data_IF_538455758085
#
_entry.id   IF_538455758085
#
_cell.length_a   1.000
_cell.length_b   1.000
_cell.length_c   1.000
_cell.angle_alpha   90.00
_cell.angle_beta   90.00
_cell.angle_gamma   90.00
#
_symmetry.space_group_name_H-M   'P 1'
#
loop_
_entity.id
_entity.type
_entity.pdbx_description
1 polymer ?
#
# COMPACT_ATOMS: atom_id res chain seq x y z
N UNK A 1 23.79 -1.27 -5.81
CA UNK A 1 23.79 -0.89 -4.79
C UNK A 1 22.54 -1.90 -4.18
N UNK A 2 21.40 -2.67 -4.83
CA UNK A 2 20.46 -2.90 -4.43
C UNK A 2 20.82 -4.66 -4.68
N UNK A 3 21.46 -5.36 -5.15
CA UNK A 3 21.74 -6.61 -5.22
C UNK A 3 22.49 -7.23 -4.26
N UNK A 4 23.33 -7.00 -3.15
CA UNK A 4 24.08 -7.12 -1.97
C UNK A 4 23.55 -7.90 -0.60
N UNK A 5 22.47 -7.17 -0.48
CA UNK A 5 21.00 -7.73 0.56
C UNK A 5 20.64 -8.65 0.81
N UNK A 6 20.78 -9.50 -0.60
CA UNK A 6 19.40 -10.43 -0.93
C UNK A 6 19.81 -11.72 -0.02
N UNK A 7 21.08 -11.70 0.82
CA UNK A 7 21.56 -13.76 1.10
C UNK A 7 21.48 -13.36 2.90
N UNK A 8 20.49 -12.73 3.43
CA UNK A 8 20.26 -12.58 4.81
C UNK A 8 19.04 -11.98 5.39
N UNK A 9 17.94 -12.43 4.04
CA UNK A 9 16.61 -11.97 4.76
C UNK A 9 15.72 -12.84 5.11
N UNK A 10 16.11 -13.97 5.20
CA UNK A 10 14.98 -15.41 4.83
C UNK A 10 14.90 -16.11 6.15
N UNK A 11 15.06 -15.62 7.79
CA UNK A 11 14.90 -16.26 8.78
C UNK A 11 14.12 -14.80 9.59
N UNK A 12 14.27 -13.72 9.51
CA UNK A 12 14.04 -12.63 10.28
C UNK A 12 12.45 -12.25 9.66
N UNK A 13 12.23 -12.06 8.39
CA UNK A 13 11.32 -12.12 7.18
C UNK A 13 9.84 -13.11 8.13
N UNK A 14 9.91 -14.17 8.23
CA UNK A 14 9.10 -15.35 8.27
C UNK A 14 8.87 -15.01 9.97
N UNK A 15 9.77 -14.75 10.75
CA UNK A 15 9.12 -14.60 11.89
C UNK A 15 8.19 -13.43 12.64
N UNK A 16 8.71 -12.12 11.95
CA UNK A 16 7.93 -10.95 11.77
C UNK A 16 6.45 -11.04 11.07
N UNK A 17 6.15 -11.73 9.94
CA UNK A 17 5.46 -12.05 9.29
C UNK A 17 4.06 -13.27 10.36
N UNK A 18 4.68 -14.07 10.84
CA UNK A 18 3.99 -15.04 11.74
C UNK A 18 3.30 -13.92 12.99
N UNK A 19 4.03 -13.02 13.40
CA UNK A 19 3.94 -12.19 14.24
C UNK A 19 2.54 -11.24 13.90
N UNK A 20 2.53 -10.75 13.37
CA UNK A 20 1.55 -9.91 13.07
C UNK A 20 0.08 -10.89 12.02
N UNK A 21 -0.09 -11.71 11.70
CA UNK A 21 -0.88 -13.20 11.04
C UNK A 21 -1.75 -13.41 12.14
N UNK A 22 -1.18 -12.63 13.49
CA UNK A 22 -2.14 -13.30 14.85
C UNK A 22 -3.08 -12.46 15.07
N UNK A 23 -2.97 -11.51 14.59
CA UNK A 23 -4.04 -9.97 14.67
C UNK A 23 -4.83 -9.82 13.30
N UNK A 24 -4.58 -10.30 12.58
CA UNK A 24 -4.96 -10.59 11.32
C UNK A 24 -6.46 -11.86 10.96
N UNK A 25 -7.81 -11.41 11.28
CA UNK A 25 -8.43 -12.28 10.91
C UNK A 25 -8.99 -12.71 9.30
N UNK A 26 -9.23 -14.10 9.82
CA UNK A 26 -9.46 -14.67 8.93
C UNK A 26 -11.26 -14.54 8.81
N UNK A 27 -12.09 -14.46 7.44
CA UNK A 27 -13.74 -14.35 7.33
C UNK A 27 -13.90 -15.21 6.18
N UNK A 28 -14.12 -16.26 6.36
CA UNK A 28 -14.84 -16.91 5.06
C UNK A 28 -15.83 -16.88 4.50
N UNK A 29 -15.77 -16.76 3.07
CA UNK A 29 -16.79 -16.77 2.31
C UNK A 29 -17.66 -15.21 2.63
N UNK A 30 -16.67 -14.37 2.38
CA UNK A 30 -16.93 -12.94 2.55
C UNK A 30 -16.14 -12.69 1.55
N UNK A 31 -17.16 -11.32 0.19
CA UNK A 31 -18.40 -11.13 0.63
C UNK A 31 -18.97 -12.40 -0.40
N UNK A 32 -18.47 -13.12 -0.97
CA UNK A 32 -18.99 -14.60 -1.31
C UNK A 32 -18.19 -15.63 -1.05
N UNK A 33 -19.09 -16.73 -1.36
CA UNK A 33 -18.61 -18.07 -1.11
C UNK A 33 -17.14 -18.23 -1.76
N UNK A 34 -15.85 -18.73 -1.67
CA UNK A 34 -14.86 -19.33 -1.85
C UNK A 34 -13.77 -17.98 -1.29
N UNK A 35 -14.53 -17.09 -0.91
CA UNK A 35 -13.52 -15.75 -0.96
C UNK A 35 -12.77 -15.84 0.75
N UNK A 36 -11.91 -15.31 1.18
CA UNK A 36 -11.54 -15.48 2.15
C UNK A 36 -11.15 -14.21 2.58
N UNK A 37 -11.30 -13.36 3.68
CA UNK A 37 -11.07 -11.86 3.54
C UNK A 37 -10.18 -11.69 4.38
N UNK A 38 -9.03 -10.77 4.86
CA UNK A 38 -8.40 -10.80 5.32
C UNK A 38 -8.68 -9.09 6.28
N UNK A 39 -9.08 -9.65 7.55
CA UNK A 39 -9.45 -8.50 8.66
C UNK A 39 -8.64 -7.99 9.41
N UNK A 40 -8.09 -6.86 8.64
CA UNK A 40 -6.67 -5.72 9.65
C UNK A 40 -7.40 -5.28 10.81
N UNK A 41 -8.63 -4.86 11.38
CA UNK A 41 -9.59 -4.33 12.34
C UNK A 41 -8.84 -4.51 13.97
N UNK A 42 -8.07 -5.94 14.31
CA UNK A 42 -8.10 -6.67 15.15
C UNK A 42 -6.26 -6.06 15.51
N UNK A 43 -5.47 -5.76 13.86
CA UNK A 43 -4.30 -4.79 14.36
C UNK A 43 -4.57 -4.01 14.60
N UNK A 44 -5.15 -3.09 14.07
CA UNK A 44 -5.80 -1.89 13.84
C UNK A 44 -5.64 -1.37 15.79
N UNK A 45 -6.45 -2.29 16.21
CA UNK A 45 -7.21 -1.93 17.71
C UNK A 45 -6.12 -1.99 18.85
N UNK A 46 -5.13 -2.75 18.37
CA UNK A 46 -3.88 -2.65 19.49
C UNK A 46 -3.04 -2.22 19.08
N UNK A 47 -2.67 -0.72 19.98
CA UNK A 47 -1.69 -0.01 19.50
C UNK A 47 -0.62 -0.25 19.58
N UNK A 48 0.52 -0.96 20.14
CA UNK A 48 1.80 -1.70 20.22
C UNK A 48 2.21 -2.29 18.61
N UNK A 49 0.94 -3.09 18.44
CA UNK A 49 0.94 -3.63 17.32
C UNK A 49 0.91 -2.88 16.67
N UNK A 50 -0.17 -2.23 16.26
CA UNK A 50 0.16 -1.34 15.40
C UNK A 50 1.30 -0.14 14.98
N UNK A 51 1.99 0.46 15.81
CA UNK A 51 3.25 1.01 16.33
C UNK A 51 4.36 0.01 15.56
N UNK A 52 4.60 -1.20 15.98
CA UNK A 52 5.21 -2.34 15.33
C UNK A 52 5.55 -2.34 14.12
N UNK A 53 3.85 -2.65 13.62
CA UNK A 53 3.50 -3.00 11.95
C UNK A 53 3.93 -1.62 11.25
N UNK A 54 3.79 -0.50 11.74
CA UNK A 54 4.29 1.03 11.26
C UNK A 54 5.81 1.60 11.32
N UNK A 55 6.10 0.87 12.12
CA UNK A 55 7.86 1.40 12.00
C UNK A 55 8.30 -0.04 11.55
N UNK A 56 7.88 -0.98 11.19
CA UNK A 56 8.42 -1.81 10.46
C UNK A 56 8.95 -1.90 8.77
N UNK A 57 7.49 -1.69 9.02
CA UNK A 57 7.26 -0.85 7.51
C UNK A 57 7.53 0.59 7.26
N UNK A 58 7.73 1.62 7.68
CA UNK A 58 8.40 2.69 7.30
C UNK A 58 10.12 2.41 7.73
N UNK A 59 10.66 1.98 8.38
CA UNK A 59 11.92 1.38 8.34
C UNK A 59 12.79 1.08 7.34
N UNK A 60 12.02 0.27 6.33
CA UNK A 60 12.23 -0.37 4.83
C UNK A 60 12.79 1.13 3.99
N UNK A 61 12.41 2.25 4.50
CA UNK A 61 12.14 3.26 3.60
C UNK A 61 12.84 4.76 3.87
N UNK A 62 13.63 4.89 5.62
CA UNK A 62 13.89 5.64 5.65
C UNK A 62 15.64 6.14 5.13
N UNK A 63 16.13 5.72 4.69
CA UNK A 63 17.07 6.49 3.45
C UNK A 63 16.73 5.92 2.05
N UNK A 64 15.22 6.29 1.73
CA UNK A 64 14.93 5.77 0.14
C UNK A 64 15.02 7.25 -0.21
N UNK A 65 14.75 8.70 0.63
CA UNK A 65 14.30 10.03 0.30
C UNK A 65 13.01 9.82 -0.30
N UNK A 66 11.99 9.37 0.60
CA UNK A 66 10.99 9.53 0.26
C UNK A 66 10.29 10.95 0.52
N UNK A 67 9.54 11.62 -0.70
CA UNK A 67 8.80 13.00 -0.66
C UNK A 67 7.86 12.89 0.10
N UNK A 68 6.47 12.13 -0.93
CA UNK A 68 5.18 11.75 -0.06
C UNK A 68 5.26 10.33 -0.05
N UNK A 69 3.73 10.05 0.77
CA UNK A 69 3.07 8.88 0.85
C UNK A 69 2.19 8.80 -0.30
N UNK A 70 1.46 8.33 -1.10
CA UNK A 70 0.41 8.13 -1.87
C UNK A 70 -0.75 6.96 -1.07
N UNK A 71 -1.91 7.11 -0.67
CA UNK A 71 -2.62 5.56 -0.22
C UNK A 71 -3.99 6.20 -0.68
N UNK A 72 -4.59 4.76 -0.64
CA UNK A 72 -6.13 4.76 -1.54
C UNK A 72 -7.40 4.76 -0.03
N UNK A 73 -7.65 5.34 -0.09
CA UNK A 73 -9.33 5.06 0.72
C UNK A 73 -10.06 3.91 0.78
N UNK A 74 -10.29 3.53 2.21
CA UNK A 74 -10.39 4.31 3.19
C UNK A 74 -8.96 3.93 3.89
N UNK A 75 -8.99 2.18 4.15
CA UNK A 75 -7.88 1.40 5.00
C UNK A 75 -6.25 2.07 5.08
N UNK A 76 -5.94 2.47 4.04
CA UNK A 76 -4.60 2.34 2.74
C UNK A 76 -4.44 4.08 4.04
N UNK A 77 -5.03 5.03 3.92
CA UNK A 77 -5.22 6.17 4.63
C UNK A 77 -4.44 5.87 6.23
N UNK A 78 -5.16 4.83 7.02
CA UNK A 78 -4.66 4.62 8.29
C UNK A 78 -3.11 4.34 8.42
N UNK A 79 -2.59 3.74 7.32
CA UNK A 79 -1.52 3.16 7.23
C UNK A 79 -0.53 4.25 6.73
N UNK A 80 -1.10 4.32 5.06
CA UNK A 80 -0.05 5.93 4.96
C UNK A 80 0.22 7.03 5.78
N UNK A 81 -0.64 7.50 6.17
CA UNK A 81 -0.68 8.91 7.28
C UNK A 81 0.17 8.63 8.33
N UNK A 82 0.11 7.24 9.17
CA UNK A 82 1.13 6.84 10.20
C UNK A 82 2.49 6.93 9.85
N UNK A 83 2.76 6.02 8.32
CA UNK A 83 3.77 5.89 7.83
C UNK A 83 4.37 7.60 7.38
N UNK A 84 3.83 8.26 6.60
CA UNK A 84 4.47 9.46 6.40
C UNK A 84 4.74 10.42 7.65
N UNK A 85 4.54 10.20 8.70
CA UNK A 85 4.21 11.05 10.18
C UNK A 85 5.66 10.27 10.24
N UNK A 86 6.03 8.98 10.38
CA UNK A 86 6.78 8.13 10.99
C UNK A 86 8.39 8.87 9.99
N UNK A 87 8.20 9.14 8.44
CA UNK A 87 9.33 8.93 7.57
C UNK A 87 9.32 11.00 7.80
N UNK A 88 8.33 11.46 8.35
CA UNK A 88 8.70 12.95 8.53
C UNK A 88 8.42 13.28 6.84
N UNK A 89 7.70 12.44 5.96
CA UNK A 89 7.47 13.33 4.59
C UNK A 89 6.19 13.76 4.23
N UNK A 90 5.49 13.91 3.14
CA UNK A 90 3.91 14.45 2.81
C UNK A 90 3.12 13.20 2.58
N UNK A 91 1.67 13.36 2.42
CA UNK A 91 0.43 12.81 2.73
C UNK A 91 -0.54 13.30 1.20
N UNK A 92 -0.43 12.49 0.53
CA UNK A 92 -1.38 12.44 -1.03
C UNK A 92 -2.61 11.45 -0.51
N UNK A 93 -3.52 11.91 -0.51
CA UNK A 93 -4.69 11.08 -0.33
C UNK A 93 -5.49 10.93 -2.05
N UNK A 94 -5.19 9.00 -2.58
CA UNK A 94 -5.76 9.39 -3.48
C UNK A 94 -7.32 8.50 -3.39
N UNK A 95 -8.43 9.26 -3.57
CA UNK A 95 -9.58 8.51 -3.98
C UNK A 95 -10.57 7.57 -4.63
N UNK A 96 -11.92 7.54 -4.26
CA UNK A 96 -12.74 6.70 -5.66
C UNK A 96 -13.35 8.42 -6.04
N UNK A 97 -14.09 7.84 -7.07
CA UNK A 97 -14.52 9.23 -7.91
C UNK A 97 -15.28 9.96 -6.86
N UNK A 98 -15.33 11.40 -7.41
CA UNK A 98 -16.75 12.12 -6.66
C UNK A 98 -16.45 12.66 -5.22
N UNK A 99 -14.90 12.15 -4.82
CA UNK A 99 -14.34 12.40 -3.48
C UNK A 99 -14.12 13.79 -2.97
N UNK A 100 -12.86 14.43 -4.62
CA UNK A 100 -11.88 15.31 -4.02
C UNK A 100 -12.54 16.86 -4.47
N UNK A 101 -12.99 17.68 -3.95
CA UNK A 101 -13.58 19.20 -4.17
C UNK A 101 -13.00 19.87 -5.63
N UNK A 102 -11.63 19.41 -5.52
CA UNK A 102 -10.84 20.62 -6.57
C UNK A 102 -10.12 19.78 -7.76
N UNK A 103 -9.29 20.36 -9.10
CA UNK A 103 -9.22 19.95 -9.92
C UNK A 103 -8.29 18.65 -9.79
N UNK A 104 -8.35 17.27 -10.68
CA UNK A 104 -8.04 16.01 -10.05
C UNK A 104 -7.66 15.15 -11.40
N UNK A 105 -6.80 14.47 -11.42
CA UNK A 105 -6.49 13.28 -12.83
C UNK A 105 -7.15 12.33 -11.98
N UNK A 106 -7.55 11.54 -13.01
CA UNK A 106 -8.42 10.49 -13.12
C UNK A 106 -7.94 9.26 -13.59
N UNK A 107 -8.16 7.97 -12.94
CA UNK A 107 -7.56 6.65 -13.42
C UNK A 107 -8.44 5.53 -13.31
N UNK A 108 -9.07 4.58 -14.40
CA UNK A 108 -9.89 4.04 -14.34
C UNK A 108 -8.68 2.21 -14.36
N UNK A 109 -9.70 1.83 -13.12
CA UNK A 109 -8.93 0.80 -13.26
C UNK A 109 -9.82 -1.12 -12.96
N UNK A 110 -9.70 -1.81 -13.36
CA UNK A 110 -10.49 -3.39 -13.17
C UNK A 110 -10.65 -3.33 -11.95
N UNK A 111 -12.21 -3.56 -11.10
CA UNK A 111 -12.33 -4.22 -10.02
C UNK A 111 -12.18 -5.73 -10.80
N UNK A 112 -12.84 -7.03 -9.23
CA UNK A 112 -13.31 -8.47 -9.54
C UNK A 112 -14.97 -8.06 -10.53
N UNK A 113 -15.78 -7.04 -10.00
CA UNK A 113 -16.73 -6.78 -10.99
C UNK A 113 -16.83 -5.38 -11.40
N UNK A 114 -16.73 -4.67 -12.97
CA UNK A 114 -16.81 -3.81 -13.33
C UNK A 114 -15.55 -2.85 -13.32
N UNK A 115 -15.97 -1.60 -13.55
CA UNK A 115 -14.81 -0.31 -13.46
C UNK A 115 -14.76 0.52 -12.30
N UNK A 116 -13.70 0.72 -11.87
CA UNK A 116 -14.00 1.88 -10.61
C UNK A 116 -12.65 3.01 -11.01
N UNK A 117 -12.93 4.23 -10.63
CA UNK A 117 -12.40 5.29 -10.98
C UNK A 117 -11.50 5.79 -9.59
N UNK A 118 -9.85 6.37 -9.77
CA UNK A 118 -9.29 6.49 -8.80
C UNK A 118 -9.30 7.87 -8.96
N UNK A 119 -9.12 9.08 -8.00
CA UNK A 119 -8.63 10.45 -8.50
C UNK A 119 -7.79 10.97 -7.53
N UNK A 120 -7.19 11.72 -7.84
CA UNK A 120 -5.95 12.99 -6.94
C UNK A 120 -5.86 14.03 -7.80
N UNK A 121 -5.70 14.69 -6.82
CA UNK A 121 -5.53 16.36 -6.91
C UNK A 121 -3.82 16.54 -8.17
N UNK A 122 -4.38 17.53 -9.21
CA UNK A 122 -3.75 18.00 -9.87
C UNK A 122 -1.93 18.10 -9.56
N UNK A 123 -2.39 19.32 -8.16
CA UNK A 123 -1.44 19.90 -7.49
C UNK A 123 -0.56 18.98 -6.25
N UNK A 124 -0.93 17.71 -6.17
CA UNK A 124 -0.92 16.70 -5.00
C UNK A 124 0.86 16.25 -4.97
N UNK A 125 1.60 16.38 -6.30
CA UNK A 125 2.90 15.77 -6.89
C UNK A 125 3.66 16.88 -7.44
N UNK A 126 4.81 17.19 -6.87
CA UNK A 126 5.85 17.64 -7.88
C UNK A 126 6.61 17.02 -8.76
N UNK A 127 6.87 16.99 -10.15
CA UNK A 127 7.53 17.00 -11.30
C UNK A 127 9.04 16.06 -10.18
N UNK A 128 9.44 15.11 -10.46
CA UNK A 128 10.14 13.98 -9.72
C UNK A 128 10.24 13.56 -8.31
N UNK A 129 9.39 14.50 -7.74
CA UNK A 129 9.03 13.78 -6.34
C UNK A 129 9.06 12.43 -5.94
N UNK A 130 9.70 11.74 -5.07
CA UNK A 130 10.14 10.32 -5.07
C UNK A 130 8.53 9.23 -3.83
N UNK A 131 7.69 9.24 -4.52
CA UNK A 131 6.63 8.46 -3.83
C UNK A 131 6.79 7.56 -3.60
N UNK A 132 6.25 6.68 -2.22
CA UNK A 132 5.59 5.48 -1.83
C UNK A 132 4.31 5.61 -2.08
N UNK A 133 3.82 4.55 -2.48
CA UNK A 133 2.91 3.76 -2.27
C UNK A 133 2.47 3.47 -0.98
N UNK A 134 1.07 3.38 -0.50
CA UNK A 134 0.84 2.44 0.73
C UNK A 134 -0.66 2.39 0.68
N UNK A 135 -0.57 1.02 0.69
CA UNK A 135 -2.25 0.19 1.07
C UNK A 135 -2.38 -1.05 2.22
N UNK A 136 -3.42 -1.29 2.49
CA UNK A 136 -3.51 -1.97 3.72
C UNK A 136 -3.53 -3.49 2.80
N UNK A 137 -4.07 -3.90 1.68
CA UNK A 137 -4.03 -5.23 0.93
C UNK A 137 -3.59 -4.98 -0.02
N UNK A 138 -2.68 -5.99 -1.04
CA UNK A 138 -2.50 -5.83 -2.29
C UNK A 138 -2.94 -7.71 -2.77
N UNK A 139 -4.55 -7.32 -3.32
CA UNK A 139 -4.76 -8.34 -4.26
C UNK A 139 -4.38 -8.95 -5.20
N UNK A 140 -5.09 -8.47 -6.13
CA UNK A 140 -5.07 -8.33 -8.07
C UNK A 140 -4.14 -7.62 -8.58
N UNK A 141 -3.91 -6.41 -7.65
CA UNK A 141 -3.30 -5.13 -7.89
C UNK A 141 -3.60 -4.00 -9.22
N UNK A 142 -5.15 -4.32 -9.24
CA UNK A 142 -5.67 -3.05 -9.98
C UNK A 142 -5.75 -1.94 -9.39
N UNK A 143 -6.02 -1.46 -7.93
CA UNK A 143 -5.56 -0.35 -7.39
C UNK A 143 -4.46 0.38 -7.40
N UNK A 144 -3.08 -0.19 -6.77
CA UNK A 144 -2.62 -0.03 -6.59
C UNK A 144 -1.71 0.25 -8.04
N UNK A 145 -1.95 -0.56 -9.11
CA UNK A 145 -1.35 0.13 -10.37
C UNK A 145 -2.46 1.61 -11.01
N UNK A 146 -3.44 1.51 -10.79
CA UNK A 146 -3.73 2.87 -10.65
C UNK A 146 -3.63 4.35 -10.19
N UNK A 147 -2.96 3.90 -9.06
CA UNK A 147 -2.27 4.80 -8.47
C UNK A 147 -1.21 5.10 -8.69
N UNK A 148 -0.26 4.19 -8.90
CA UNK A 148 1.28 4.18 -9.65
C UNK A 148 1.05 5.00 -10.91
N UNK A 149 -0.25 5.35 -11.49
CA UNK A 149 -0.68 5.64 -12.84
C UNK A 149 -0.75 7.20 -13.00
N UNK A 150 -1.74 6.93 -11.61
CA UNK A 150 -1.92 8.60 -11.28
C UNK A 150 -0.40 9.56 -10.91
N UNK A 151 0.49 8.88 -10.08
CA UNK A 151 1.69 9.36 -9.26
C UNK A 151 2.57 9.98 -11.10
N UNK A 152 3.12 8.67 -11.56
CA UNK A 152 3.26 9.02 -12.76
C UNK A 152 2.92 10.13 -13.57
N UNK A 153 1.43 10.14 -13.96
CA UNK A 153 0.85 11.14 -14.83
C UNK A 153 0.95 12.46 -14.31
N UNK A 154 0.87 12.77 -13.20
CA UNK A 154 1.73 13.83 -12.43
C UNK A 154 3.19 14.63 -12.46
N UNK A 155 3.91 13.09 -13.14
CA UNK A 155 5.53 13.54 -12.79
C UNK A 155 5.91 13.37 -11.69
N UNK A 156 5.68 12.76 -10.62
CA UNK A 156 5.86 11.58 -9.52
C UNK A 156 7.09 10.27 -10.01
N UNK A 157 7.75 10.04 -9.08
CA UNK A 157 8.59 9.16 -9.19
C UNK A 157 8.45 8.07 -8.03
N UNK A 158 7.63 6.86 -8.53
CA UNK A 158 7.83 5.91 -7.96
C UNK A 158 8.36 4.69 -7.53
N UNK A 159 8.76 4.97 -5.91
CA UNK A 159 9.70 4.14 -5.18
C UNK A 159 9.34 2.94 -4.70
N UNK A 160 8.59 2.69 -4.73
CA UNK A 160 7.90 1.24 -4.63
C UNK A 160 6.33 1.27 -4.05
N UNK A 161 6.13 0.23 -4.23
CA UNK A 161 4.48 -0.18 -3.17
C UNK A 161 4.46 -1.30 -2.29
N UNK A 162 4.09 -0.29 -1.69
CA UNK A 162 4.36 -0.84 0.24
C UNK A 162 2.55 -1.57 0.93
N UNK A 163 2.69 -2.61 1.24
CA UNK A 163 1.22 -3.34 1.70
C UNK A 163 1.38 -3.60 2.65
N UNK A 164 0.58 -4.03 3.63
CA UNK A 164 0.74 -4.64 5.08
C UNK A 164 0.49 -5.89 5.28
N UNK A 165 -0.63 -6.37 3.94
CA UNK A 165 -0.68 -7.89 3.67
C UNK A 165 -0.57 -7.93 1.93
N UNK A 166 0.01 -9.08 1.99
CA UNK A 166 0.22 -9.53 0.10
C UNK A 166 -1.09 -10.93 0.32
N UNK A 167 -2.40 -11.16 -0.71
CA UNK A 167 -2.84 -12.19 -1.37
C UNK A 167 -1.92 -12.99 -2.60
N UNK A 168 -0.86 -13.77 -2.25
CA UNK A 168 -0.07 -14.19 -3.10
C UNK A 168 -0.03 -15.28 -4.38
N UNK A 169 -1.85 -15.78 -3.98
CA UNK A 169 -2.12 -16.94 -4.87
C UNK A 169 -2.94 -16.09 -5.92
N UNK A 170 -3.16 -14.28 -5.62
CA UNK A 170 -3.75 -13.44 -6.37
C UNK A 170 -2.85 -12.33 -7.65
N UNK A 171 -1.44 -12.91 -7.47
CA UNK A 171 -0.48 -12.38 -8.93
C UNK A 171 -0.44 -11.00 -8.73
N UNK A 172 -1.09 -10.02 -7.77
CA UNK A 172 -0.96 -8.31 -7.91
C UNK A 172 -0.23 -8.12 -8.14
N UNK A 173 1.02 -8.28 -7.96
CA UNK A 173 2.81 -8.39 -7.29
C UNK A 173 2.95 -8.21 -9.24
N UNK A 174 2.42 -9.23 -9.95
CA UNK A 174 3.00 -9.30 -11.30
C UNK A 174 2.57 -7.88 -12.34
N UNK A 175 1.33 -7.21 -11.83
CA UNK A 175 0.75 -6.02 -12.48
C UNK A 175 1.34 -4.42 -12.52
N UNK A 176 2.37 -4.43 -11.68
CA UNK A 176 2.94 -3.63 -11.23
C UNK A 176 4.75 -3.21 -11.64
N UNK A 177 5.04 -2.10 -12.67
CA UNK A 177 5.95 -1.87 -12.42
C UNK A 177 6.77 -1.11 -11.87
N UNK A 178 6.45 -1.25 -10.27
CA UNK A 178 7.70 -0.68 -9.82
C UNK A 178 8.16 -1.50 -8.75
N UNK A 179 9.07 -1.91 -7.48
CA UNK A 179 9.09 -2.66 -6.51
C UNK A 179 7.93 -2.59 -5.66
N UNK A 180 7.96 -4.20 -4.95
CA UNK A 180 6.48 -4.18 -4.22
C UNK A 180 7.07 -4.83 -2.69
N UNK A 181 6.88 -4.57 -1.66
CA UNK A 181 7.03 -4.46 -0.36
C UNK A 181 5.54 -5.08 0.43
N UNK A 182 6.18 -6.33 1.33
CA UNK A 182 4.60 -6.67 1.82
C UNK A 182 4.54 -7.49 3.07
N UNK A 183 4.65 -6.59 4.52
CA UNK A 183 4.78 -7.12 5.77
C UNK A 183 4.55 -8.70 5.92
N UNK A 184 3.38 -8.76 5.54
CA UNK A 184 2.56 -9.89 5.97
C UNK A 184 2.38 -10.62 4.24
N UNK A 185 2.43 -12.20 4.46
CA UNK A 185 2.32 -12.88 3.03
C UNK A 185 1.38 -14.06 3.11
N UNK A 186 0.15 -14.22 2.11
CA UNK A 186 -0.56 -15.35 2.72
C UNK A 186 -0.94 -15.91 1.36
#
# INVERSE_FOLDING_TARGET
MWEQNRHNSGSASQNEDDEFKKYIREIRDWPKPGVTFRDITPLLRKGNILSKAIHTMAYRFQNEGIALIASVEARGFILGAAMAHELQCGFVPVRKEGKLPYERLTMDYKLEYGMGTLEMHVDAIDKGQRVLIVDDVLATGGTAKATADLVKASGGNVVCAAFLVELTGLNGRNVLDCPVYSLVRY
#
